data_IF_717489523072
#
_entry.id   IF_717489523072
#
_cell.length_a   1.000
_cell.length_b   1.000
_cell.length_c   1.000
_cell.angle_alpha   90.00
_cell.angle_beta   90.00
_cell.angle_gamma   90.00
#
_symmetry.space_group_name_H-M   'P 1'
#
loop_
_entity.id
_entity.type
_entity.pdbx_description
1 polymer ?
#
# COMPACT_ATOMS: atom_id res chain seq x y z
N UNK A 1 14.66 -13.81 4.61
CA UNK A 1 15.68 -13.12 5.35
C UNK A 1 14.89 -12.46 6.89
N UNK A 2 15.72 -12.25 7.46
CA UNK A 2 15.60 -11.57 8.92
C UNK A 2 16.65 -10.28 9.04
N UNK A 3 15.79 -9.22 9.27
CA UNK A 3 16.00 -8.23 9.20
C UNK A 3 15.96 -7.44 10.42
N UNK A 4 17.45 -7.23 10.61
CA UNK A 4 17.38 -6.54 12.18
C UNK A 4 17.63 -5.11 12.53
N UNK A 5 17.40 -4.45 12.97
CA UNK A 5 17.74 -2.65 13.24
C UNK A 5 17.56 -2.70 15.04
N UNK A 6 18.92 -2.87 15.69
CA UNK A 6 19.01 -3.00 16.95
C UNK A 6 19.17 -1.37 17.47
N UNK A 7 19.12 -0.74 16.60
CA UNK A 7 18.79 0.94 17.33
C UNK A 7 17.76 1.20 17.83
N UNK A 8 16.62 0.33 17.34
CA UNK A 8 14.90 0.35 17.28
C UNK A 8 14.19 -0.51 17.90
N UNK A 9 15.32 -1.51 18.36
CA UNK A 9 14.92 -2.93 18.31
C UNK A 9 13.82 -3.77 18.00
N UNK A 10 13.82 -3.94 16.88
CA UNK A 10 13.08 -4.38 15.77
C UNK A 10 14.01 -5.53 14.33
N UNK A 11 12.72 -6.63 14.25
CA UNK A 11 13.11 -7.43 13.41
C UNK A 11 11.68 -7.74 12.81
N UNK A 12 12.66 -7.57 11.49
CA UNK A 12 11.47 -8.53 10.40
C UNK A 12 11.56 -9.85 9.84
N UNK A 13 10.75 -10.25 9.33
CA UNK A 13 11.39 -11.37 8.59
C UNK A 13 10.36 -11.35 6.80
N UNK A 14 11.17 -10.85 5.85
CA UNK A 14 10.77 -11.15 4.68
C UNK A 14 10.80 -12.41 3.52
N UNK A 15 10.27 -12.33 2.87
CA UNK A 15 11.07 -13.39 1.50
C UNK A 15 11.22 -12.06 0.73
N UNK A 16 12.42 -12.68 0.51
CA UNK A 16 13.53 -11.97 -0.33
C UNK A 16 13.68 -12.24 -1.57
N UNK A 17 13.37 -11.91 -3.10
CA UNK A 17 13.45 -12.21 -4.38
C UNK A 17 14.83 -11.68 -4.79
N UNK A 18 15.46 -12.74 -5.27
CA UNK A 18 17.31 -11.85 -6.04
C UNK A 18 16.75 -12.21 -7.53
N UNK A 19 16.69 -11.60 -8.24
CA UNK A 19 16.96 -11.74 -9.98
C UNK A 19 18.72 -11.62 -10.48
N UNK A 20 18.93 -12.75 -10.84
CA UNK A 20 20.10 -12.72 -11.37
C UNK A 20 20.23 -12.66 -13.13
N UNK A 21 21.59 -11.50 -13.48
CA UNK A 21 21.65 -11.41 -14.84
C UNK A 21 22.60 -12.84 -15.47
N UNK A 22 22.82 -12.87 -16.35
CA UNK A 22 23.70 -13.75 -16.95
C UNK A 22 25.41 -13.88 -16.61
N UNK A 23 25.43 -12.82 -16.05
CA UNK A 23 27.13 -13.22 -15.55
C UNK A 23 27.24 -13.07 -14.24
N UNK A 24 25.75 -14.03 -13.41
CA UNK A 24 25.29 -13.72 -12.20
C UNK A 24 25.53 -13.22 -10.95
N UNK A 25 24.67 -12.19 -11.13
CA UNK A 25 25.04 -10.43 -10.38
C UNK A 25 23.73 -10.46 -10.16
N UNK A 26 23.41 -9.66 -8.99
CA UNK A 26 22.18 -9.71 -8.39
C UNK A 26 21.53 -8.16 -9.71
N UNK A 27 20.75 -8.62 -10.33
CA UNK A 27 19.88 -7.47 -11.18
C UNK A 27 18.91 -6.45 -10.58
N UNK A 28 17.99 -7.08 -9.70
CA UNK A 28 16.80 -6.97 -9.13
C UNK A 28 16.84 -7.84 -7.67
N UNK A 29 16.18 -6.92 -7.08
CA UNK A 29 15.71 -7.30 -5.38
C UNK A 29 14.14 -6.87 -5.09
N UNK A 30 13.25 -7.99 -5.01
CA UNK A 30 12.15 -7.70 -4.63
C UNK A 30 11.69 -8.18 -3.34
N UNK A 31 10.29 -8.05 -2.56
CA UNK A 31 9.81 -8.43 -1.00
C UNK A 31 8.70 -9.13 -1.52
N UNK A 32 8.37 -10.18 -1.15
CA UNK A 32 7.22 -11.25 -1.64
C UNK A 32 6.32 -10.60 -0.91
N UNK A 33 4.87 -10.84 -1.15
CA UNK A 33 3.81 -10.88 -0.65
C UNK A 33 3.93 -12.07 0.72
N UNK A 34 3.04 -11.58 1.54
CA UNK A 34 2.67 -12.61 2.33
C UNK A 34 2.13 -13.93 1.47
N UNK A 35 2.43 -14.95 2.32
CA UNK A 35 1.09 -15.63 1.63
C UNK A 35 -0.12 -15.95 1.49
N UNK A 36 -0.89 -15.54 2.66
CA UNK A 36 -1.83 -15.46 2.66
C UNK A 36 -2.54 -14.22 1.31
N UNK A 37 -1.90 -13.09 1.62
CA UNK A 37 -2.10 -12.07 0.35
C UNK A 37 -1.96 -12.44 -0.85
N UNK A 38 -0.88 -13.56 -1.01
CA UNK A 38 -1.08 -14.00 -2.59
C UNK A 38 -1.71 -15.25 -2.48
N UNK A 39 -2.44 -15.84 -1.66
CA UNK A 39 -3.63 -16.83 -1.88
C UNK A 39 -5.07 -16.27 -1.93
N UNK A 40 -4.98 -15.01 -1.46
CA UNK A 40 -6.08 -14.14 -1.51
C UNK A 40 -6.26 -14.03 -3.10
N UNK A 41 -5.57 -13.37 -4.08
CA UNK A 41 -5.60 -12.73 -4.93
C UNK A 41 -5.62 -14.57 -5.82
N UNK A 42 -4.88 -15.39 -5.82
CA UNK A 42 -4.87 -16.61 -6.51
C UNK A 42 -6.46 -17.18 -6.56
N UNK A 43 -6.88 -16.66 -5.36
CA UNK A 43 -8.23 -17.85 -5.35
C UNK A 43 -9.18 -17.24 -6.13
N UNK A 44 -9.42 -15.98 -7.15
CA UNK A 44 -10.28 -15.24 -7.72
C UNK A 44 -9.73 -15.79 -8.95
N UNK A 45 -10.20 -17.89 -9.05
CA UNK A 45 -10.30 -18.53 -10.13
C UNK A 45 -10.65 -18.34 -11.71
N UNK A 46 -11.71 -17.18 -11.68
CA UNK A 46 -12.47 -16.71 -12.33
C UNK A 46 -12.08 -15.54 -13.26
N UNK A 47 -10.33 -15.07 -12.33
CA UNK A 47 -10.17 -14.73 -13.96
C UNK A 47 -8.51 -15.47 -14.34
N UNK A 48 -8.39 -14.35 -15.95
CA UNK A 48 -7.25 -15.38 -16.06
C UNK A 48 -6.06 -14.81 -15.52
N UNK A 49 -4.97 -15.96 -15.42
CA UNK A 49 -4.14 -16.41 -14.98
C UNK A 49 -2.81 -15.05 -15.00
N UNK A 50 -3.09 -14.65 -15.98
CA UNK A 50 -1.83 -13.51 -16.26
C UNK A 50 -2.20 -12.30 -15.48
N UNK A 51 -3.64 -12.15 -15.06
CA UNK A 51 -4.38 -11.14 -14.35
C UNK A 51 -4.14 -10.95 -12.87
N UNK A 52 -3.69 -12.11 -12.51
CA UNK A 52 -3.82 -12.58 -11.34
C UNK A 52 -1.82 -12.14 -11.13
N UNK A 53 -1.18 -12.87 -11.71
CA UNK A 53 0.17 -12.34 -12.13
C UNK A 53 0.54 -11.00 -11.47
N UNK A 54 -0.05 -10.32 -12.53
CA UNK A 54 -0.08 -8.75 -13.02
C UNK A 54 -0.06 -8.40 -11.22
N UNK A 55 -1.27 -8.24 -11.06
CA UNK A 55 -1.51 -8.19 -9.72
C UNK A 55 -0.90 -8.12 -8.16
N UNK A 56 0.12 -9.56 -8.56
CA UNK A 56 0.64 -9.61 -7.27
C UNK A 56 2.30 -9.07 -7.53
N UNK A 57 2.43 -8.70 -9.41
CA UNK A 57 3.85 -8.23 -9.28
C UNK A 57 4.09 -6.70 -8.96
N UNK A 58 2.52 -6.14 -9.03
CA UNK A 58 1.93 -5.09 -8.65
C UNK A 58 2.30 -4.86 -7.34
N UNK A 59 1.95 -5.03 -6.25
CA UNK A 59 1.79 -5.26 -5.62
C UNK A 59 2.96 -5.66 -4.72
N UNK A 60 4.15 -6.29 -5.01
CA UNK A 60 5.16 -6.84 -4.65
C UNK A 60 6.29 -5.65 -5.07
N UNK A 61 6.15 -4.76 -6.22
CA UNK A 61 6.95 -4.21 -6.90
C UNK A 61 6.26 -2.65 -5.71
N UNK A 62 5.36 -2.63 -5.57
CA UNK A 62 4.84 -1.35 -4.36
C UNK A 62 5.40 -1.57 -2.92
N UNK A 63 5.22 -2.56 -2.44
CA UNK A 63 6.11 -2.94 -0.97
C UNK A 63 7.55 -2.59 -1.40
N UNK A 64 7.75 -2.98 -2.37
CA UNK A 64 9.69 -3.12 -2.93
C UNK A 64 9.95 -1.37 -2.73
N UNK A 65 9.23 -1.19 -3.06
CA UNK A 65 9.64 0.46 -3.47
C UNK A 65 9.67 1.17 -2.40
N UNK A 66 8.70 1.18 -1.43
CA UNK A 66 8.90 1.71 -0.02
C UNK A 66 10.11 1.00 0.67
N UNK A 67 10.11 0.36 0.60
CA UNK A 67 11.38 -0.87 1.37
C UNK A 67 12.80 -0.36 1.02
N UNK A 68 12.81 -0.43 -0.02
CA UNK A 68 14.28 0.31 -0.71
C UNK A 68 14.32 1.82 -0.96
N UNK A 69 12.96 2.47 -0.73
CA UNK A 69 13.19 3.95 -1.16
C UNK A 69 13.01 4.54 -2.02
N UNK A 70 12.34 3.99 -3.62
CA UNK A 70 12.59 3.48 -4.99
C UNK A 70 11.58 4.91 -5.01
N UNK A 71 11.85 6.17 -4.49
CA UNK A 71 10.94 7.18 -5.06
C UNK A 71 10.65 7.58 -6.42
N UNK A 72 11.33 7.53 -6.98
CA UNK A 72 11.21 7.35 -8.93
C UNK A 72 10.25 6.72 -9.33
N UNK A 73 9.81 5.50 -8.76
CA UNK A 73 9.49 4.32 -9.11
C UNK A 73 7.80 4.70 -8.72
N UNK A 74 7.71 5.13 -7.36
CA UNK A 74 6.12 5.61 -6.66
C UNK A 74 6.14 6.60 -7.19
N UNK A 75 6.39 7.26 -7.49
CA UNK A 75 6.23 8.57 -8.71
C UNK A 75 5.36 8.40 -9.82
N UNK A 76 5.81 7.59 -10.72
CA UNK A 76 5.75 7.24 -11.99
C UNK A 76 4.54 6.45 -11.91
N UNK A 77 4.15 5.75 -11.10
CA UNK A 77 2.98 4.74 -10.83
C UNK A 77 1.74 5.70 -10.16
N UNK A 78 1.76 6.62 -10.17
CA UNK A 78 0.74 7.68 -9.57
C UNK A 78 0.18 8.24 -11.11
N UNK A 79 -1.04 8.93 -11.22
CA UNK A 79 -1.39 9.62 -12.34
C UNK A 79 -1.11 10.71 -11.85
N UNK A 80 -1.35 11.49 -12.93
CA UNK A 80 -0.49 13.27 -12.25
C UNK A 80 -2.18 13.79 -11.65
N UNK A 81 -3.21 13.31 -11.89
CA UNK A 81 -4.32 13.70 -11.42
C UNK A 81 -5.10 13.03 -10.53
N UNK A 82 -3.84 12.16 -9.68
CA UNK A 82 -4.35 11.00 -8.44
C UNK A 82 -5.23 11.28 -7.80
N UNK A 83 -6.47 10.81 -7.04
CA UNK A 83 -6.98 11.05 -5.91
C UNK A 83 -6.32 10.83 -4.54
N UNK A 84 -5.59 11.30 -3.88
CA UNK A 84 -4.80 10.65 -2.53
C UNK A 84 -5.27 11.26 -1.48
N UNK A 85 -6.27 10.27 -0.33
CA UNK A 85 -6.29 10.76 0.44
C UNK A 85 -6.01 9.56 1.46
N UNK A 86 -5.86 10.81 2.79
CA UNK A 86 -5.21 9.81 4.41
C UNK A 86 -6.24 10.08 4.82
N UNK A 87 -6.93 9.49 6.10
CA UNK A 87 -7.81 9.34 6.74
C UNK A 87 -7.52 8.94 8.44
N UNK A 88 -7.54 10.35 9.31
CA UNK A 88 -6.66 9.89 10.76
C UNK A 88 -7.74 10.26 11.26
N UNK A 89 -7.95 9.28 13.01
CA UNK A 89 -8.43 9.46 13.73
C UNK A 89 -8.30 10.66 14.61
N UNK A 90 -9.40 11.60 14.47
CA UNK A 90 -9.37 12.45 16.16
C UNK A 90 -9.57 12.07 17.23
N UNK A 91 -8.44 12.09 18.13
CA UNK A 91 -8.83 12.39 19.57
C UNK A 91 -9.46 13.53 20.05
N UNK A 92 -10.83 13.30 20.70
CA UNK A 92 -11.24 14.43 21.72
C UNK A 92 -10.08 15.15 22.06
N UNK A 93 -10.06 16.37 22.22
CA UNK A 93 -9.15 17.35 22.99
C UNK A 93 -10.10 17.55 24.41
N UNK A 94 -9.50 16.75 25.73
CA UNK A 94 -10.26 17.23 26.21
C UNK A 94 -10.89 15.70 27.44
N UNK A 95 -11.44 15.95 28.75
CA UNK A 95 -11.96 14.59 29.39
C UNK A 95 -13.21 13.94 29.11
N UNK A 96 -12.77 12.85 28.49
CA UNK A 96 -14.30 12.19 27.91
C UNK A 96 -15.43 12.39 28.73
N UNK A 97 -16.77 13.07 28.82
CA UNK A 97 -17.64 12.69 29.61
C UNK A 97 -18.59 11.35 28.93
N UNK A 98 -18.88 10.91 29.68
CA UNK A 98 -18.96 9.38 29.39
C UNK A 98 -20.50 9.12 28.67
N UNK A 99 -20.91 9.60 28.01
CA UNK A 99 -21.93 10.05 27.02
C UNK A 99 -21.43 10.23 25.62
N UNK A 100 -20.48 9.19 24.94
CA UNK A 100 -20.57 8.92 23.31
C UNK A 100 -19.97 9.95 22.62
N UNK A 101 -18.30 9.92 23.23
CA UNK A 101 -17.13 10.78 22.24
C UNK A 101 -17.12 9.59 21.47
N UNK A 102 -18.21 9.78 19.48
CA UNK A 102 -17.29 8.67 19.07
C UNK A 102 -16.21 9.46 18.12
N UNK A 103 -15.22 8.55 17.81
CA UNK A 103 -14.02 8.65 16.94
C UNK A 103 -14.57 9.43 15.79
N UNK A 104 -13.82 10.24 15.52
CA UNK A 104 -14.22 11.17 13.91
C UNK A 104 -12.70 10.81 13.12
N UNK A 105 -13.31 10.48 11.56
CA UNK A 105 -12.04 10.45 10.91
C UNK A 105 -11.85 11.38 10.13
N UNK A 106 -11.12 12.27 10.12
CA UNK A 106 -10.40 13.19 9.66
C UNK A 106 -9.55 12.94 7.70
N UNK A 107 -10.42 13.29 6.97
CA UNK A 107 -10.00 13.09 5.99
C UNK A 107 -9.11 14.21 5.28
N UNK A 108 -8.14 13.72 4.63
CA UNK A 108 -7.18 15.04 4.12
C UNK A 108 -6.88 14.58 3.05
N UNK A 109 -7.35 15.18 1.59
CA UNK A 109 -6.57 15.49 0.11
C UNK A 109 -5.49 15.72 0.29
N UNK A 110 -4.55 14.88 -1.04
CA UNK A 110 -3.33 15.76 -1.32
C UNK A 110 -3.49 15.28 -2.84
N UNK A 111 -2.47 16.54 -3.65
CA UNK A 111 -1.86 15.89 -5.04
C UNK A 111 -1.05 15.26 -5.30
N UNK A 112 -0.78 14.48 -5.96
CA UNK A 112 0.65 13.64 -6.39
C UNK A 112 1.65 14.53 -5.88
N UNK A 113 1.98 15.87 -6.37
CA UNK A 113 3.43 16.21 -5.98
C UNK A 113 3.31 16.51 -4.13
N UNK A 114 2.23 17.32 -4.01
CA UNK A 114 2.29 17.07 -2.41
C UNK A 114 2.58 15.89 -1.42
N UNK A 115 2.20 14.50 -1.85
CA UNK A 115 2.39 13.62 -1.62
C UNK A 115 3.94 12.89 -1.78
N UNK A 116 4.31 12.73 -2.58
CA UNK A 116 5.69 12.72 -2.99
C UNK A 116 6.87 13.54 -2.48
N UNK A 117 6.58 14.95 -2.26
CA UNK A 117 7.23 15.59 -1.70
C UNK A 117 7.56 15.03 -0.07
N UNK A 118 6.01 14.81 0.64
CA UNK A 118 6.18 14.66 2.10
C UNK A 118 6.73 13.13 2.19
N UNK A 119 6.65 12.28 1.25
CA UNK A 119 7.25 10.75 1.42
C UNK A 119 8.92 10.72 1.08
N UNK A 120 9.00 11.82 -0.19
CA UNK A 120 10.65 11.84 -0.47
C UNK A 120 10.92 12.33 1.09
N UNK A 121 10.78 13.42 1.72
CA UNK A 121 11.15 13.37 3.07
C UNK A 121 11.38 12.29 4.36
N UNK A 122 9.97 11.81 4.65
CA UNK A 122 9.66 10.65 5.20
C UNK A 122 10.92 9.29 4.77
N UNK A 123 11.78 9.26 3.16
CA UNK A 123 13.00 8.12 2.78
C UNK A 123 13.65 8.69 3.41
N UNK A 124 14.24 9.90 3.22
CA UNK A 124 15.26 10.45 3.80
C UNK A 124 15.55 10.47 5.55
N UNK A 125 14.36 10.72 6.43
CA UNK A 125 14.06 10.92 7.52
C UNK A 125 14.30 9.21 8.28
N UNK A 126 14.05 8.13 7.83
CA UNK A 126 13.80 6.46 8.15
C UNK A 126 14.89 5.94 7.82
N UNK A 127 15.59 5.08 8.61
CA UNK A 127 16.63 4.63 8.58
C UNK A 127 16.24 3.15 7.47
N UNK A 128 14.90 2.52 8.14
CA UNK A 128 14.25 1.74 7.36
C UNK A 128 12.63 1.81 7.00
N UNK A 129 11.94 1.23 6.33
CA UNK A 129 10.61 1.77 6.06
C UNK A 129 10.35 -0.13 5.39
N UNK A 130 9.20 -0.95 6.68
CA UNK A 130 9.06 -2.16 6.41
C UNK A 130 7.03 -1.90 5.90
N UNK A 131 6.81 -2.39 5.17
CA UNK A 131 5.41 -2.31 4.92
C UNK A 131 5.18 -3.71 4.54
N UNK A 132 3.90 -4.55 5.42
CA UNK A 132 2.88 -5.53 5.24
C UNK A 132 2.15 -5.38 5.04
N UNK A 133 1.61 -6.77 3.94
CA UNK A 133 -0.47 -6.69 3.43
C UNK A 133 -0.74 -7.66 3.42
N UNK A 134 -2.25 -7.78 4.48
CA UNK A 134 -2.65 -8.62 4.43
C UNK A 134 -4.42 -8.61 4.06
N UNK A 135 -5.53 -9.36 4.38
CA UNK A 135 -6.79 -9.42 3.86
C UNK A 135 -7.22 -8.65 2.85
N UNK A 136 -6.79 -9.23 1.71
CA UNK A 136 -6.40 -8.80 0.26
C UNK A 136 -7.98 -9.03 -0.89
N UNK A 137 -8.66 -8.04 -0.50
CA UNK A 137 -9.51 -8.06 -1.08
C UNK A 137 -9.11 -7.26 -2.84
N UNK A 138 -9.72 -7.74 -3.73
CA UNK A 138 -10.06 -7.79 -5.27
C UNK A 138 -11.13 -7.37 -5.91
N UNK A 139 -11.14 -6.40 -6.56
CA UNK A 139 -12.68 -5.93 -7.48
C UNK A 139 -11.75 -5.82 -8.23
N UNK A 140 -12.42 -6.71 -9.31
CA UNK A 140 -11.98 -6.10 -10.97
C UNK A 140 -13.30 -5.12 -11.50
N UNK A 141 -12.65 -3.83 -11.88
CA UNK A 141 -14.05 -2.57 -12.22
C UNK A 141 -14.32 -2.42 -13.66
N UNK A 142 -15.55 -2.49 -13.51
CA UNK A 142 -16.17 -1.87 -14.69
C UNK A 142 -15.94 -3.79 -16.10
N UNK A 143 -15.99 -2.86 -17.36
CA UNK A 143 -15.50 -3.65 -18.27
C UNK A 143 -14.45 -3.47 -18.90
N UNK A 144 -13.60 -2.32 -18.55
CA UNK A 144 -12.51 -2.38 -18.73
C UNK A 144 -11.40 -3.27 -18.45
N UNK A 145 -10.76 -3.96 -19.45
CA UNK A 145 -9.59 -4.48 -18.91
C UNK A 145 -8.46 -3.89 -18.35
N UNK A 146 -7.94 -4.51 -17.09
CA UNK A 146 -7.32 -3.93 -16.49
C UNK A 146 -6.98 -2.85 -15.16
N UNK A 147 -8.50 -2.43 -14.95
CA UNK A 147 -9.28 -1.42 -13.69
C UNK A 147 -9.72 -2.54 -12.67
N UNK A 148 -8.68 -1.91 -11.75
CA UNK A 148 -9.04 -3.22 -10.25
C UNK A 148 -8.84 -2.11 -9.01
N UNK A 149 -10.04 -2.41 -8.44
CA UNK A 149 -9.90 -1.83 -6.95
C UNK A 149 -9.38 -2.99 -6.46
N UNK A 150 -8.33 -2.18 -5.50
CA UNK A 150 -8.02 -3.33 -4.01
C UNK A 150 -7.66 -2.89 -2.60
N UNK A 151 -8.59 -3.45 -1.94
CA UNK A 151 -8.51 -2.92 -0.54
C UNK A 151 -7.88 -3.70 0.40
N UNK A 152 -6.94 -3.61 1.23
CA UNK A 152 -6.23 -4.43 2.03
C UNK A 152 -5.51 -3.73 3.54
N UNK A 153 -5.14 -4.57 4.38
CA UNK A 153 -5.05 -4.45 5.66
C UNK A 153 -3.62 -3.87 5.48
N UNK A 154 -3.04 -2.53 5.79
CA UNK A 154 -1.57 -2.60 5.89
C UNK A 154 -0.90 -2.01 7.27
N UNK A 155 0.00 -3.05 7.22
CA UNK A 155 1.06 -2.17 8.79
C UNK A 155 2.48 -1.99 8.14
N UNK A 156 2.56 -0.56 8.12
CA UNK A 156 3.47 0.24 8.33
C UNK A 156 4.24 0.24 9.51
N UNK A 157 5.89 -0.15 9.59
CA UNK A 157 6.67 0.47 10.59
C UNK A 157 7.79 1.32 9.51
N UNK A 158 8.26 1.90 10.53
CA UNK A 158 9.48 2.85 10.25
C UNK A 158 10.62 2.67 11.39
N UNK A 159 11.65 3.46 11.04
CA UNK A 159 12.18 3.66 12.45
C UNK A 159 12.03 4.24 13.78
N UNK A 160 11.00 5.51 13.27
CA UNK A 160 10.25 6.49 14.12
C UNK A 160 8.73 5.75 14.23
N UNK A 161 8.27 5.68 13.98
CA UNK A 161 6.66 5.74 13.43
C UNK A 161 6.24 4.42 12.96
N UNK A 162 5.04 3.47 13.43
CA UNK A 162 3.92 2.48 12.61
C UNK A 162 3.02 2.93 13.22
N UNK A 163 1.83 2.13 12.20
CA UNK A 163 0.99 2.35 11.97
C UNK A 163 0.35 0.92 11.29
N UNK A 164 -1.35 0.72 11.64
CA UNK A 164 -2.02 -0.60 10.92
C UNK A 164 -3.26 0.25 10.49
N UNK A 165 -3.69 0.17 9.61
CA UNK A 165 -5.18 1.03 8.37
C UNK A 165 -5.11 -0.05 7.39
N UNK A 166 -6.05 0.11 7.13
CA UNK A 166 -6.81 0.30 5.62
C UNK A 166 -6.26 1.05 4.38
N UNK A 167 -5.68 0.31 3.46
CA UNK A 167 -5.06 0.96 1.87
C UNK A 167 -6.30 0.38 0.94
N UNK A 168 -6.69 1.38 0.08
CA UNK A 168 -7.37 1.08 -0.88
C UNK A 168 -6.31 1.55 -1.98
N UNK A 169 -6.69 1.28 -3.26
CA UNK A 169 -5.50 1.57 -4.40
C UNK A 169 -6.82 0.75 -5.57
N UNK A 170 -6.98 2.45 -6.35
CA UNK A 170 -7.78 1.93 -7.55
C UNK A 170 -6.39 2.36 -8.91
N UNK A 171 -6.13 1.13 -9.03
CA UNK A 171 -5.13 0.78 -10.08
C UNK A 171 -5.92 0.61 -11.89
N UNK A 172 -4.93 1.24 -12.84
CA UNK A 172 -5.23 0.60 -14.10
C UNK A 172 -3.74 -0.21 -14.18
N UNK A 173 -3.66 -1.53 -14.64
CA UNK A 173 -2.58 -2.53 -15.35
C UNK A 173 -3.26 -3.01 -16.10
N UNK A 174 -3.79 -2.33 -17.45
CA UNK A 174 -3.68 -2.50 -19.07
C UNK A 174 -2.59 -2.88 -19.26
N UNK A 175 -1.85 -1.81 -19.10
CA UNK A 175 -0.14 -1.98 -19.23
C UNK A 175 0.48 -2.58 -17.98
N UNK A 176 1.21 -3.61 -17.81
CA UNK A 176 1.68 -4.14 -16.70
C UNK A 176 3.26 -3.33 -16.71
N UNK A 177 3.65 -3.05 -17.70
CA UNK A 177 4.95 -2.57 -17.57
C UNK A 177 4.98 -0.90 -17.14
N UNK A 178 3.39 -0.17 -17.17
CA UNK A 178 3.76 1.13 -16.38
C UNK A 178 1.80 1.18 -15.58
N UNK A 179 1.91 0.62 -15.15
CA UNK A 179 0.69 0.82 -13.95
C UNK A 179 0.99 2.06 -13.29
N UNK A 180 -1.31 2.34 -13.40
CA UNK A 180 -1.24 3.61 -13.25
C UNK A 180 -1.94 3.53 -12.12
N UNK A 181 -2.30 4.59 -10.74
CA UNK A 181 -2.67 4.45 -9.54
C UNK A 181 -3.56 5.81 -9.87
N UNK A 182 -5.13 6.05 -10.02
CA UNK A 182 -5.85 6.81 -10.11
C UNK A 182 -6.21 7.12 -8.60
N UNK A 183 -6.57 6.48 -7.27
CA UNK A 183 -6.89 6.82 -6.19
C UNK A 183 -6.19 5.79 -5.59
N UNK A 184 -5.43 6.90 -4.20
CA UNK A 184 -5.17 5.72 -3.40
C UNK A 184 -5.45 6.16 -2.13
N UNK A 185 -6.70 5.70 -1.07
CA UNK A 185 -6.99 6.18 0.29
C UNK A 185 -6.09 5.05 1.12
N UNK A 186 -6.07 5.76 2.64
CA UNK A 186 -5.74 4.85 3.73
C UNK A 186 -6.61 5.47 4.84
N UNK A 187 -6.79 4.80 5.67
CA UNK A 187 -7.71 5.27 6.86
C UNK A 187 -7.04 4.21 7.94
N UNK A 188 -6.95 4.29 9.34
CA UNK A 188 -7.06 3.94 10.62
C UNK A 188 -7.84 2.94 11.18
N UNK A 189 -9.19 3.54 10.92
CA UNK A 189 -9.89 2.71 11.12
C UNK A 189 -11.31 2.75 10.49
N UNK A 190 -12.24 1.89 9.91
CA UNK A 190 -13.46 2.46 9.26
C UNK A 190 -14.25 3.35 9.97
N UNK A 191 -14.84 4.30 8.51
CA UNK A 191 -15.79 5.76 9.34
C UNK A 191 -17.09 4.84 9.54
N UNK A 192 -17.70 5.97 10.43
CA UNK A 192 -18.69 5.08 10.80
C UNK A 192 -20.30 5.37 10.20
N UNK A 193 -20.23 6.00 9.18
CA UNK A 193 -21.19 6.10 8.38
C UNK A 193 -21.16 5.22 6.91
N UNK A 194 -20.06 5.34 6.34
CA UNK A 194 -19.31 4.59 4.89
C UNK A 194 -18.39 3.57 5.20
N UNK A 195 -17.83 3.14 6.51
CA UNK A 195 -16.96 2.24 6.94
C UNK A 195 -15.61 2.62 6.09
N UNK A 196 -15.18 1.40 5.05
CA UNK A 196 -13.82 1.52 4.80
C UNK A 196 -14.10 1.76 2.98
N UNK A 197 -13.23 3.22 2.76
CA UNK A 197 -13.26 3.08 1.49
C UNK A 197 -13.07 2.60 0.82
N UNK A 198 -13.54 1.87 -0.40
CA UNK A 198 -13.36 1.16 -1.70
C UNK A 198 -13.84 1.31 -3.03
N UNK A 199 -14.08 0.70 -4.03
CA UNK A 199 -14.28 1.06 -5.53
C UNK A 199 -15.61 1.92 -5.80
N UNK A 200 -16.59 1.51 -4.91
CA UNK A 200 -17.76 2.21 -5.52
C UNK A 200 -17.99 3.28 -4.74
N UNK A 201 -16.97 4.33 -4.43
CA UNK A 201 -17.23 5.60 -3.56
C UNK A 201 -16.33 6.32 -4.16
N UNK A 202 -16.39 6.48 -5.88
CA UNK A 202 -15.12 7.08 -6.64
C UNK A 202 -16.62 7.25 -7.66
#
# INVERSE_FOLDING_TARGET
MVFSFPRNDREFVENVVFTFDKDGKISDVSFALARKSAEDIASHTNWPEEARIILMNFLESYKTAYALKRLDYISSIFDEDALIITGRVLKPAGKVNEFGAGKYVSFTRQSKSEYIKRLSNVFRSQEFINIQFTDCDVTKLGKAPGLYGIKLRQEYFSSSYSDTGYLFILVDLHNPDTPVIHVRTWQEEPDKNFGIIGPYDF
#
